data_IF_096811150126
#
_entry.id   IF_096811150126
#
_cell.length_a   1.000
_cell.length_b   1.000
_cell.length_c   1.000
_cell.angle_alpha   90.00
_cell.angle_beta   90.00
_cell.angle_gamma   90.00
#
_symmetry.space_group_name_H-M   'P 1'
#
loop_
_entity.id
_entity.type
_entity.pdbx_description
1 polymer ?
#
# COMPACT_ATOMS: atom_id res chain seq x y z
N UNK A 1 -14.98 -11.31 -1.13
CA UNK A 1 -15.09 -12.07 -0.26
C UNK A 1 -14.44 -13.32 0.12
N UNK A 2 -12.71 -12.78 0.85
CA UNK A 2 -11.69 -13.37 0.57
C UNK A 2 -12.41 -15.10 1.15
N UNK A 3 -11.58 -16.18 0.53
CA UNK A 3 -11.37 -17.31 1.17
C UNK A 3 -11.00 -17.41 2.63
N UNK A 4 -11.24 -18.36 3.28
CA UNK A 4 -10.64 -18.32 4.74
C UNK A 4 -9.33 -19.00 4.41
N UNK A 5 -8.98 -19.79 4.07
CA UNK A 5 -7.19 -20.10 3.53
C UNK A 5 -6.65 -18.61 3.37
N UNK A 6 -7.00 -17.56 2.59
CA UNK A 6 -6.47 -16.42 2.58
C UNK A 6 -6.24 -15.56 4.01
N UNK A 7 -7.53 -15.46 4.55
CA UNK A 7 -7.64 -14.81 6.21
C UNK A 7 -6.58 -15.43 6.65
N UNK A 8 -6.43 -16.57 6.70
CA UNK A 8 -5.20 -17.31 7.79
C UNK A 8 -4.27 -17.26 7.77
N UNK A 9 -3.44 -17.32 6.38
CA UNK A 9 -2.17 -17.00 5.60
C UNK A 9 -1.86 -15.56 5.91
N UNK A 10 -2.64 -14.46 6.09
CA UNK A 10 -2.52 -13.05 6.17
C UNK A 10 -2.21 -13.16 7.96
N UNK A 11 -2.82 -13.90 8.92
CA UNK A 11 -2.71 -14.06 10.48
C UNK A 11 -1.20 -15.00 10.76
N UNK A 12 -1.14 -15.77 9.84
CA UNK A 12 -0.48 -16.84 9.80
C UNK A 12 1.93 -15.91 9.87
N UNK A 13 1.44 -15.78 9.06
CA UNK A 13 2.89 -14.83 8.13
C UNK A 13 2.76 -13.60 8.31
N UNK A 14 3.75 -13.02 9.13
CA UNK A 14 4.55 -11.71 9.23
C UNK A 14 4.25 -10.78 7.46
N UNK A 15 3.85 -9.81 7.38
CA UNK A 15 3.53 -8.92 6.18
C UNK A 15 5.25 -8.68 5.97
N UNK A 16 5.55 -8.24 7.24
CA UNK A 16 6.93 -7.47 6.59
C UNK A 16 8.25 -8.40 7.19
N UNK A 17 8.32 -9.94 7.09
CA UNK A 17 8.71 -11.10 6.54
C UNK A 17 9.87 -11.24 5.64
N UNK A 18 8.79 -10.68 4.86
CA UNK A 18 9.09 -10.80 3.25
C UNK A 18 10.54 -9.91 2.26
N UNK A 19 11.22 -10.04 1.41
CA UNK A 19 12.28 -9.16 1.19
C UNK A 19 11.58 -7.85 0.91
N UNK A 20 10.65 -7.71 0.08
CA UNK A 20 9.98 -6.45 -0.07
C UNK A 20 9.20 -5.92 1.47
N UNK A 21 8.80 -6.80 2.24
CA UNK A 21 8.02 -6.33 3.47
C UNK A 21 8.92 -5.68 4.15
N UNK A 22 10.38 -5.96 4.51
CA UNK A 22 11.54 -5.37 5.45
C UNK A 22 11.32 -4.19 4.79
N UNK A 23 11.60 -3.98 3.57
CA UNK A 23 12.14 -2.86 3.21
C UNK A 23 11.09 -1.41 2.73
N UNK A 24 9.59 -2.19 2.63
CA UNK A 24 8.18 -1.47 2.89
C UNK A 24 8.58 -1.13 4.75
N UNK A 25 8.81 -1.73 5.26
CA UNK A 25 8.65 -1.41 6.76
C UNK A 25 9.31 -0.36 7.19
N UNK A 26 10.55 -0.52 6.92
CA UNK A 26 11.81 0.18 7.04
C UNK A 26 11.51 1.59 6.21
N UNK A 27 11.11 1.95 5.34
CA UNK A 27 10.73 3.16 4.24
C UNK A 27 9.22 3.94 4.72
N UNK A 28 8.79 3.06 5.74
CA UNK A 28 7.46 3.54 6.37
C UNK A 28 8.07 4.11 7.83
N UNK A 29 8.97 3.57 8.10
CA UNK A 29 8.73 3.65 9.82
C UNK A 29 9.04 5.30 10.06
N UNK A 30 8.33 5.77 11.54
CA UNK A 30 7.99 6.79 11.68
C UNK A 30 8.84 7.45 12.07
N UNK A 31 10.23 7.14 12.43
CA UNK A 31 11.71 8.04 12.61
C UNK A 31 12.45 8.86 11.67
N UNK A 32 12.17 8.10 10.11
CA UNK A 32 12.46 9.19 9.32
C UNK A 32 11.54 10.50 8.87
N UNK A 33 12.66 11.39 8.87
CA UNK A 33 12.19 12.88 8.72
C UNK A 33 11.63 13.51 7.51
N UNK A 34 12.21 12.90 6.49
CA UNK A 34 11.96 12.41 5.06
C UNK A 34 11.91 11.09 4.49
N UNK A 35 11.22 11.18 3.25
CA UNK A 35 11.02 9.86 2.20
C UNK A 35 12.61 9.38 1.49
N UNK A 36 12.43 8.13 1.98
CA UNK A 36 14.20 7.37 1.34
C UNK A 36 13.50 7.07 -0.03
N UNK A 37 13.58 7.91 -1.09
CA UNK A 37 13.58 8.02 -2.62
C UNK A 37 14.23 6.77 -3.03
N UNK A 38 15.26 6.60 -2.03
CA UNK A 38 16.26 5.28 -2.93
C UNK A 38 15.60 3.83 -2.28
N UNK A 39 15.16 3.48 -1.03
CA UNK A 39 14.41 2.71 -0.97
C UNK A 39 13.15 2.33 -1.54
N UNK A 40 12.89 3.81 -1.78
CA UNK A 40 11.00 3.97 -2.44
C UNK A 40 11.19 2.71 -3.85
N UNK A 41 12.27 3.24 -4.88
CA UNK A 41 12.55 2.50 -6.05
C UNK A 41 13.48 1.06 -5.89
N UNK A 42 14.24 0.86 -4.97
CA UNK A 42 14.28 -0.49 -4.39
C UNK A 42 12.89 -1.01 -4.52
N UNK A 43 12.08 -1.04 -3.55
CA UNK A 43 10.83 -1.29 -3.33
C UNK A 43 10.17 -2.15 -4.73
N UNK A 44 10.24 -0.64 -5.79
CA UNK A 44 9.69 -1.24 -7.30
C UNK A 44 9.95 -1.89 -7.51
N UNK A 45 11.54 -2.33 -7.98
CA UNK A 45 12.33 -2.99 -8.64
C UNK A 45 12.14 -4.37 -8.11
N UNK A 46 12.21 -4.83 -6.92
CA UNK A 46 11.49 -6.09 -6.39
C UNK A 46 10.24 -6.41 -6.69
N UNK A 47 9.29 -5.65 -6.77
CA UNK A 47 8.10 -5.85 -6.98
C UNK A 47 8.00 -6.69 -8.55
N UNK A 48 8.69 -5.29 -9.31
CA UNK A 48 9.02 -5.83 -11.09
C UNK A 48 9.45 -7.08 -10.85
N UNK A 49 10.79 -7.41 -10.50
CA UNK A 49 11.34 -8.72 -11.10
C UNK A 49 11.33 -9.70 -10.11
N UNK A 50 10.39 -9.69 -9.14
CA UNK A 50 9.87 -10.97 -8.19
C UNK A 50 8.29 -11.75 -8.68
N UNK A 51 8.83 -12.99 -8.57
CA UNK A 51 7.11 -13.65 -8.96
C UNK A 51 6.09 -12.76 -7.98
N UNK A 52 6.74 -13.39 -6.38
CA UNK A 52 5.99 -13.11 -5.57
C UNK A 52 5.87 -11.25 -4.77
N UNK A 53 6.80 -10.57 -5.33
CA UNK A 53 7.10 -9.23 -5.06
C UNK A 53 5.54 -8.19 -4.96
N UNK A 54 4.83 -8.86 -6.23
CA UNK A 54 3.67 -7.68 -6.51
C UNK A 54 2.45 -8.18 -4.98
N UNK A 55 2.45 -9.38 -4.64
CA UNK A 55 1.67 -10.17 -3.59
C UNK A 55 1.85 -9.41 -2.19
N UNK A 56 3.34 -9.58 -1.64
CA UNK A 56 3.79 -9.64 -0.89
C UNK A 56 4.04 -8.10 -0.33
N UNK A 57 3.59 -7.25 -1.61
CA UNK A 57 4.29 -5.72 -1.20
C UNK A 57 2.27 -5.05 -1.06
N UNK A 58 1.66 -5.73 -1.73
CA UNK A 58 0.17 -5.42 -1.26
C UNK A 58 -0.11 -5.88 0.06
N UNK A 59 0.03 -6.93 0.84
CA UNK A 59 0.23 -7.28 2.08
C UNK A 59 0.78 -6.61 3.52
N UNK A 60 2.22 -6.06 2.34
CA UNK A 60 2.78 -5.34 3.87
C UNK A 60 2.36 -3.72 3.40
N UNK A 61 1.61 -3.57 2.64
CA UNK A 61 1.39 -2.11 2.30
C UNK A 61 -0.29 -2.06 3.40
N UNK A 62 -0.71 -3.05 2.91
CA UNK A 62 -1.89 -3.17 3.97
C UNK A 62 -1.91 -3.11 5.19
N UNK A 63 -0.78 -3.78 5.58
CA UNK A 63 -0.25 -4.09 7.32
C UNK A 63 0.05 -2.77 8.00
N UNK A 64 0.71 -2.13 7.04
CA UNK A 64 1.32 -0.97 7.71
C UNK A 64 -0.04 0.42 7.43
N UNK A 65 -0.63 0.60 6.94
CA UNK A 65 -1.88 1.86 6.65
C UNK A 65 -2.52 0.91 7.81
N UNK A 66 -3.23 0.15 7.96
CA UNK A 66 -4.50 -0.71 8.40
C UNK A 66 -4.16 -0.63 9.82
N UNK A 67 -2.62 -1.10 10.42
CA UNK A 67 -2.21 -1.32 11.68
C UNK A 67 -2.16 -0.27 12.57
N UNK A 68 -1.59 0.86 11.86
CA UNK A 68 -0.42 1.64 12.55
C UNK A 68 -1.79 2.98 13.07
N UNK A 69 -1.60 3.43 14.00
CA UNK A 69 -1.70 4.36 14.28
C UNK A 69 -1.67 6.15 13.95
N UNK A 70 0.05 5.99 13.62
CA UNK A 70 0.70 7.30 13.67
C UNK A 70 0.67 7.62 11.85
N UNK A 71 -0.13 8.65 11.84
CA UNK A 71 -0.40 9.42 10.46
C UNK A 71 1.03 9.48 9.54
N UNK A 72 1.73 9.85 10.27
CA UNK A 72 3.25 9.88 9.16
C UNK A 72 3.98 8.41 8.64
N UNK A 73 3.49 7.73 9.67
CA UNK A 73 3.73 6.09 8.71
C UNK A 73 2.61 5.91 7.55
N UNK A 74 1.45 6.07 7.89
CA UNK A 74 0.40 5.90 7.02
C UNK A 74 0.43 7.03 5.85
N UNK A 75 1.06 7.99 5.92
CA UNK A 75 1.34 8.83 4.67
C UNK A 75 2.76 8.10 3.93
N UNK A 76 3.55 7.98 4.39
CA UNK A 76 4.80 7.08 3.99
C UNK A 76 4.49 5.88 3.18
N UNK A 77 3.49 4.93 3.42
CA UNK A 77 3.03 4.47 3.24
C UNK A 77 2.15 4.29 1.94
N UNK A 78 1.45 5.68 1.88
CA UNK A 78 0.26 5.66 0.76
C UNK A 78 1.60 7.01 -0.16
N UNK A 79 2.58 6.99 -0.16
CA UNK A 79 4.09 7.61 -0.99
C UNK A 79 4.32 6.04 -1.38
N UNK A 80 4.89 5.39 -1.05
CA UNK A 80 5.62 3.83 -1.41
C UNK A 80 3.88 3.51 -2.44
N UNK A 81 2.42 3.22 -1.72
CA UNK A 81 2.07 2.61 -3.00
C UNK A 81 1.97 3.99 -3.98
N UNK A 82 2.06 4.94 -3.88
CA UNK A 82 1.92 5.76 -4.94
C UNK A 82 2.92 5.60 -6.17
N UNK A 83 4.18 5.65 -5.74
CA UNK A 83 5.51 5.14 -6.27
C UNK A 83 5.58 3.85 -7.17
N UNK A 84 5.05 2.60 -6.63
CA UNK A 84 4.45 1.24 -6.86
C UNK A 84 3.62 1.50 -8.04
N UNK A 85 2.31 2.61 -7.89
CA UNK A 85 1.36 2.66 -8.88
C UNK A 85 1.92 3.15 -10.04
N UNK A 86 2.59 3.83 -10.60
CA UNK A 86 3.89 4.84 -11.21
C UNK A 86 4.70 4.23 -11.77
N UNK A 87 5.59 3.15 -10.82
CA UNK A 87 6.20 2.49 -11.44
C UNK A 87 6.43 0.86 -11.39
N UNK A 88 5.34 0.17 -11.18
CA UNK A 88 5.00 -1.11 -11.27
C UNK A 88 4.09 -1.09 -12.82
N UNK A 89 4.30 -2.65 -12.80
CA UNK A 89 3.41 -3.23 -14.47
C UNK A 89 2.19 -3.49 -13.50
N UNK A 90 1.09 -3.89 -14.27
CA UNK A 90 -0.19 -4.79 -14.15
C UNK A 90 -0.34 -5.71 -13.34
N UNK A 91 0.67 -6.55 -12.92
CA UNK A 91 0.69 -7.76 -11.94
C UNK A 91 0.61 -6.87 -10.39
N UNK A 92 0.82 -5.45 -10.23
CA UNK A 92 0.72 -5.15 -9.29
C UNK A 92 -0.81 -4.27 -9.21
N UNK A 93 -0.97 -3.73 -10.12
CA UNK A 93 -2.04 -2.86 -10.28
C UNK A 93 -3.42 -3.40 -10.09
N UNK A 94 -3.33 -4.81 -10.83
CA UNK A 94 -4.97 -5.68 -10.59
C UNK A 94 -5.07 -5.75 -9.29
N UNK A 95 -4.15 -5.81 -8.00
CA UNK A 95 -4.24 -6.13 -6.84
C UNK A 95 -4.44 -4.68 -5.70
N UNK A 96 -3.74 -3.57 -6.14
CA UNK A 96 -4.37 -2.57 -5.60
C UNK A 96 -5.33 -1.77 -6.28
N UNK A 97 -5.99 -2.33 -6.96
CA UNK A 97 -7.28 -1.89 -7.40
C UNK A 97 -8.87 -2.86 -7.30
N UNK A 98 -8.03 -3.70 -7.03
CA UNK A 98 -9.22 -4.64 -6.55
C UNK A 98 -10.57 -3.78 -5.13
N UNK A 99 -11.58 -4.17 -5.28
CA UNK A 99 -12.55 -3.30 -3.83
C UNK A 99 -12.06 -3.98 -2.64
N UNK A 100 -11.54 -4.97 -2.42
CA UNK A 100 -10.83 -5.57 -0.97
C UNK A 100 -9.87 -4.41 -0.54
N UNK A 101 -9.00 -4.30 -1.65
CA UNK A 101 -8.17 -3.52 -1.51
C UNK A 101 -8.34 -1.50 -1.20
N UNK A 102 -9.24 -0.84 -2.36
CA UNK A 102 -9.71 0.11 -2.20
C UNK A 102 -10.73 0.68 -0.80
N UNK A 103 -11.25 -0.21 -0.42
CA UNK A 103 -12.48 -0.11 0.56
C UNK A 103 -11.92 -0.86 1.70
N UNK A 104 -11.09 -1.76 1.92
CA UNK A 104 -10.43 -2.15 2.83
C UNK A 104 -8.99 -1.74 3.47
N UNK A 105 -8.46 -0.67 2.92
CA UNK A 105 -7.37 0.31 3.01
C UNK A 105 -7.72 2.05 2.49
N UNK A 106 -7.85 1.61 1.60
CA UNK A 106 -7.97 3.16 1.56
C UNK A 106 -8.84 4.25 2.10
N UNK A 107 -10.43 3.66 1.62
CA UNK A 107 -11.26 4.10 2.15
C UNK A 107 -11.72 4.05 3.70
N UNK A 108 -11.02 2.81 4.01
CA UNK A 108 -10.89 2.66 5.65
C UNK A 108 -10.33 3.55 6.56
N UNK A 109 -8.56 3.91 6.08
CA UNK A 109 -8.27 5.04 7.08
C UNK A 109 -8.64 6.34 6.77
N UNK A 110 -9.55 6.65 5.85
CA UNK A 110 -10.21 7.57 6.19
C UNK A 110 -12.02 8.15 6.87
N UNK A 111 -12.10 6.91 7.11
CA UNK A 111 -13.31 6.51 8.44
C UNK A 111 -13.57 7.52 9.21
N UNK A 112 -14.39 8.62 9.59
CA UNK A 112 -14.87 9.21 10.52
C UNK A 112 -14.51 8.85 11.92
N UNK A 113 -14.31 7.38 12.45
CA UNK A 113 -14.33 6.65 13.54
C UNK A 113 -12.61 6.48 13.85
N UNK A 114 -11.67 7.12 13.00
CA UNK A 114 -10.29 7.02 13.33
C UNK A 114 -9.82 8.79 13.65
N UNK A 115 -10.93 9.40 13.17
CA UNK A 115 -10.43 11.16 13.26
C UNK A 115 -8.61 11.41 12.27
N UNK A 116 -9.13 11.03 10.95
CA UNK A 116 -8.01 11.58 10.57
C UNK A 116 -7.94 12.77 9.75
N UNK A 117 -6.42 13.46 10.00
CA UNK A 117 -6.19 14.64 9.50
C UNK A 117 -6.83 15.08 7.62
N UNK A 118 -7.02 16.34 7.58
CA UNK A 118 -7.21 16.86 6.50
C UNK A 118 -6.34 16.19 5.34
N UNK A 119 -5.28 16.44 5.52
CA UNK A 119 -4.25 15.75 4.97
C UNK A 119 -4.06 14.55 4.11
N UNK A 120 -4.50 13.68 5.27
CA UNK A 120 -4.89 11.90 4.90
C UNK A 120 -6.33 12.28 3.65
N UNK A 121 -6.77 12.52 4.17
CA UNK A 121 -8.46 12.63 3.40
C UNK A 121 -7.89 12.83 2.09
N UNK A 122 -7.38 14.20 1.80
CA UNK A 122 -7.05 14.78 0.16
C UNK A 122 -6.13 14.07 -0.16
N UNK A 123 -4.83 13.20 0.42
CA UNK A 123 -4.26 12.58 0.02
C UNK A 123 -4.42 11.10 -0.64
N UNK A 124 -5.50 10.21 0.34
CA UNK A 124 -6.38 9.23 -0.29
C UNK A 124 -7.43 9.73 -0.90
N UNK A 125 -7.79 10.72 -1.35
CA UNK A 125 -9.07 11.19 -2.21
C UNK A 125 -7.98 11.04 -3.68
N UNK A 126 -6.92 11.83 -3.53
CA UNK A 126 -6.16 11.87 -4.69
C UNK A 126 -5.73 10.51 -5.33
N UNK A 127 -5.27 9.54 -4.48
CA UNK A 127 -4.69 8.02 -4.58
C UNK A 127 -6.14 7.77 -5.73
N UNK A 128 -7.54 7.59 -5.02
CA UNK A 128 -8.74 6.88 -5.30
C UNK A 128 -9.19 7.99 -6.81
N UNK A 129 -9.26 8.79 -7.13
CA UNK A 129 -9.56 9.46 -8.13
C UNK A 129 -8.53 9.43 -9.29
N UNK A 130 -7.24 9.31 -9.05
CA UNK A 130 -6.48 9.29 -10.01
C UNK A 130 -6.17 8.07 -10.84
N UNK A 131 -7.23 7.03 -9.73
CA UNK A 131 -7.17 5.51 -10.49
C UNK A 131 -8.44 5.67 -11.61
N UNK A 132 -9.69 6.31 -11.19
CA UNK A 132 -10.46 6.77 -11.88
C UNK A 132 -10.67 7.70 -13.52
N UNK A 133 -9.38 8.31 -13.38
CA UNK A 133 -9.00 8.73 -14.19
C UNK A 133 -7.47 8.10 -15.75
N UNK A 134 -7.52 7.20 -15.07
CA UNK A 134 -6.40 5.87 -15.64
C UNK A 134 -7.21 4.27 -16.15
N UNK A 135 -7.94 4.28 -15.07
CA UNK A 135 -8.94 3.17 -15.69
C UNK A 135 -9.91 3.30 -16.89
N UNK A 136 -9.92 4.93 -17.19
CA UNK A 136 -10.85 4.92 -18.60
C UNK A 136 -9.50 4.59 -19.95
N UNK A 137 -8.42 4.11 -19.82
CA UNK A 137 -7.21 4.09 -20.21
C UNK A 137 -7.37 2.29 -20.39
N UNK A 138 -7.92 1.71 -19.88
CA UNK A 138 -7.45 0.14 -20.23
C UNK A 138 -9.17 -0.66 -20.24
N UNK A 139 -10.13 0.48 -20.95
CA UNK A 139 -11.07 -0.54 -21.95
C UNK A 139 -11.28 0.43 -22.97
#
# INVERSE_FOLDING_TARGET
MFSIGEKVEFLLTNPFSTPVGQRIERATSGLSRSEDWGMIMEICDIINETEDGPRDAVKAIKKRIVGSKNFGEIMSALTVLEACVKNCGHRFHVLVTSQDFVEGVLVRCILPKYNPPTALHERVLSLIQVKSHRCTAVF
#
